data_IF_648810809473
#
_entry.id   IF_648810809473
#
_cell.length_a   1.000
_cell.length_b   1.000
_cell.length_c   1.000
_cell.angle_alpha   90.00
_cell.angle_beta   90.00
_cell.angle_gamma   90.00
#
_symmetry.space_group_name_H-M   'P 1'
#
loop_
_entity.id
_entity.type
_entity.pdbx_description
1 polymer ?
#
# COMPACT_ATOMS: atom_id res chain seq x y z
N UNK A 1 20.23 16.01 9.49
CA UNK A 1 18.94 15.59 8.25
C UNK A 1 17.59 15.78 8.47
N UNK A 2 16.31 16.20 8.02
CA UNK A 2 15.39 16.52 8.23
C UNK A 2 14.99 15.23 9.59
N UNK A 3 15.21 14.02 9.50
CA UNK A 3 14.31 12.86 9.97
C UNK A 3 15.51 12.38 10.87
N UNK A 4 16.82 12.84 11.30
CA UNK A 4 17.80 12.54 11.74
C UNK A 4 17.64 13.08 13.46
N UNK A 5 17.44 12.56 14.44
CA UNK A 5 17.36 12.62 15.73
C UNK A 5 18.79 12.12 16.87
N UNK A 6 18.79 12.90 17.60
CA UNK A 6 19.55 12.36 18.95
C UNK A 6 18.60 12.11 20.23
N UNK A 7 18.54 10.95 20.44
CA UNK A 7 18.01 10.84 22.02
C UNK A 7 18.46 10.58 23.00
N UNK A 8 19.02 11.69 24.08
CA UNK A 8 19.81 11.05 25.73
C UNK A 8 18.85 11.24 26.46
N UNK A 9 19.04 9.46 26.98
CA UNK A 9 18.32 9.61 28.91
C UNK A 9 18.95 9.78 29.92
N UNK A 10 19.54 10.24 30.85
CA UNK A 10 19.71 10.47 31.95
C UNK A 10 19.14 9.76 33.31
N UNK A 11 19.51 9.57 34.45
CA UNK A 11 19.17 9.52 35.45
C UNK A 11 18.42 10.27 35.78
N UNK A 12 18.15 11.75 35.15
CA UNK A 12 17.56 13.06 35.11
C UNK A 12 16.81 13.62 34.35
N UNK A 13 17.56 13.50 33.33
CA UNK A 13 17.10 14.43 32.12
C UNK A 13 16.46 13.03 31.23
N UNK A 14 15.22 13.38 30.03
CA UNK A 14 15.60 12.84 28.70
C UNK A 14 15.64 14.47 27.63
N UNK A 15 16.92 14.21 27.00
CA UNK A 15 16.87 15.41 26.00
C UNK A 15 16.05 14.80 24.56
N UNK A 16 15.94 15.59 23.73
CA UNK A 16 15.61 15.03 22.17
C UNK A 16 15.97 16.48 21.51
N UNK A 17 17.07 16.03 20.31
CA UNK A 17 17.45 16.83 19.53
C UNK A 17 16.98 16.26 18.18
N UNK A 18 16.11 17.18 17.67
CA UNK A 18 15.98 16.53 16.07
C UNK A 18 15.98 17.51 14.99
N UNK A 19 16.26 17.45 14.04
CA UNK A 19 16.84 18.07 12.88
C UNK A 19 15.18 18.92 12.47
N UNK A 20 14.13 18.05 12.75
CA UNK A 20 12.78 18.78 12.43
C UNK A 20 11.91 18.36 13.62
N UNK A 21 10.40 18.65 13.41
CA UNK A 21 9.68 18.13 14.76
C UNK A 21 9.08 16.40 14.39
N UNK A 22 9.28 16.37 12.51
CA UNK A 22 9.22 14.81 12.37
C UNK A 22 10.36 13.95 13.16
N UNK A 23 11.40 14.53 13.30
CA UNK A 23 12.50 13.94 13.69
C UNK A 23 12.14 13.68 15.19
N UNK A 24 12.05 14.70 16.30
CA UNK A 24 11.58 14.24 17.63
C UNK A 24 9.91 13.43 17.36
N UNK A 25 9.04 13.47 16.50
CA UNK A 25 8.30 12.43 16.82
C UNK A 25 8.75 11.04 16.75
N UNK A 26 9.76 10.71 16.21
CA UNK A 26 10.30 9.70 15.73
C UNK A 26 11.31 9.53 17.09
N UNK A 27 11.96 10.79 17.41
CA UNK A 27 12.42 9.94 18.76
C UNK A 27 11.68 9.93 20.13
N UNK A 28 10.63 10.06 20.40
CA UNK A 28 9.51 9.67 21.22
C UNK A 28 8.92 8.61 20.71
N UNK A 29 8.81 8.17 19.30
CA UNK A 29 8.35 6.28 19.53
C UNK A 29 9.38 5.79 20.29
N UNK A 30 11.06 6.14 19.64
CA UNK A 30 12.26 4.86 20.03
C UNK A 30 12.11 5.15 21.61
N UNK A 31 11.70 6.44 22.18
CA UNK A 31 11.54 6.82 23.70
C UNK A 31 10.39 5.43 24.31
N UNK A 32 9.16 5.63 23.77
CA UNK A 32 8.45 4.98 24.21
C UNK A 32 8.61 3.39 24.08
N UNK A 33 9.14 2.75 23.00
CA UNK A 33 9.78 1.24 22.81
C UNK A 33 10.40 1.12 24.07
N UNK A 34 11.69 2.29 24.64
CA UNK A 34 12.44 2.30 25.79
C UNK A 34 11.82 1.82 27.32
N UNK A 35 10.96 2.67 26.80
CA UNK A 35 9.93 2.26 28.36
C UNK A 35 9.81 0.89 28.82
N UNK A 36 10.45 0.43 29.39
CA UNK A 36 10.21 -0.93 30.11
C UNK A 36 8.69 -0.99 31.06
N UNK A 37 8.11 -2.34 31.01
CA UNK A 37 6.74 -2.65 31.84
C UNK A 37 6.77 -2.10 33.47
N UNK A 38 7.87 -1.71 34.08
CA UNK A 38 7.48 -0.98 35.49
C UNK A 38 8.01 0.57 35.13
N UNK A 39 7.46 1.12 33.87
CA UNK A 39 8.23 2.28 33.74
C UNK A 39 9.32 3.06 33.99
N UNK A 40 10.54 2.25 33.81
CA UNK A 40 11.43 2.63 33.98
C UNK A 40 12.42 2.81 32.39
N UNK A 41 13.00 3.59 32.08
CA UNK A 41 13.71 3.92 30.89
C UNK A 41 15.34 3.09 31.50
N UNK A 42 16.30 3.08 30.27
CA UNK A 42 17.69 2.75 30.66
C UNK A 42 18.21 4.05 30.04
N UNK A 43 19.44 4.65 30.79
CA UNK A 43 19.99 5.58 30.79
C UNK A 43 21.04 4.92 28.96
N UNK A 44 20.98 5.84 28.20
CA UNK A 44 21.16 5.88 26.64
C UNK A 44 21.17 6.74 25.83
N UNK A 45 22.09 6.69 24.91
CA UNK A 45 22.18 8.20 24.07
C UNK A 45 21.87 7.19 22.92
N UNK A 46 21.00 7.65 22.25
CA UNK A 46 20.61 7.19 20.45
C UNK A 46 20.82 8.16 19.45
N UNK A 47 21.23 7.93 18.30
CA UNK A 47 21.16 8.60 17.03
C UNK A 47 21.03 8.38 15.99
N UNK A 48 19.83 8.61 15.53
CA UNK A 48 19.39 7.50 14.46
C UNK A 48 18.48 8.30 13.49
N UNK A 49 18.61 7.76 12.29
CA UNK A 49 18.18 8.40 10.70
C UNK A 49 17.38 6.91 10.18
N UNK A 50 16.50 6.92 8.82
CA UNK A 50 16.26 6.30 8.44
C UNK A 50 17.18 6.25 7.12
N UNK A 51 17.32 4.57 6.58
CA UNK A 51 17.98 4.87 5.22
C UNK A 51 17.39 5.07 4.20
N UNK A 52 15.63 4.97 4.52
CA UNK A 52 15.20 5.24 3.22
C UNK A 52 14.06 6.87 3.07
N UNK A 53 14.03 6.87 2.11
CA UNK A 53 12.37 8.42 1.89
C UNK A 53 11.80 7.86 2.11
N UNK A 54 11.11 6.32 1.47
CA UNK A 54 9.44 5.87 1.37
C UNK A 54 9.58 4.83 2.13
N UNK A 55 8.88 4.69 3.16
CA UNK A 55 8.61 3.95 4.59
C UNK A 55 7.30 3.39 4.40
N UNK A 56 6.69 2.48 3.26
CA UNK A 56 4.93 2.36 3.13
C UNK A 56 4.54 1.60 3.82
N UNK A 57 3.02 1.83 3.76
CA UNK A 57 2.26 0.66 4.39
C UNK A 57 1.13 0.54 3.21
N UNK A 58 0.68 -0.20 2.90
CA UNK A 58 -0.60 0.13 1.98
C UNK A 58 -1.94 -1.30 3.07
N UNK A 59 -3.39 0.02 2.73
CA UNK A 59 -4.07 -0.89 2.79
C UNK A 59 -5.32 -1.10 2.01
N UNK A 60 -6.36 -2.13 1.67
CA UNK A 60 -6.75 -2.05 0.68
C UNK A 60 -8.63 -2.24 1.09
N UNK A 61 -8.90 -0.62 1.06
CA UNK A 61 -10.49 -0.37 1.48
C UNK A 61 -11.39 -0.94 0.21
N UNK A 62 -10.86 -2.01 -1.37
CA UNK A 62 -12.08 -2.02 -2.26
C UNK A 62 -12.58 -3.64 -2.03
N UNK A 63 -12.06 -4.47 -1.45
CA UNK A 63 -12.33 -5.56 -0.89
C UNK A 63 -13.37 -5.61 0.27
N UNK A 64 -12.53 -5.43 1.30
CA UNK A 64 -13.55 -5.20 2.34
C UNK A 64 -13.35 -3.48 3.00
N UNK A 65 -14.38 -2.69 3.23
CA UNK A 65 -14.63 -1.81 3.95
C UNK A 65 -14.16 -1.49 5.01
N UNK A 66 -13.50 -0.70 5.51
CA UNK A 66 -12.75 -0.17 6.89
C UNK A 66 -13.16 1.14 7.39
N UNK A 67 -14.18 0.61 8.96
CA UNK A 67 -14.40 2.56 9.39
C UNK A 67 -13.06 3.40 9.18
N UNK A 68 -13.72 4.65 9.54
CA UNK A 68 -12.81 5.94 9.57
C UNK A 68 -11.56 5.44 10.96
N UNK A 69 -12.17 5.14 12.44
CA UNK A 69 -11.32 4.46 13.04
C UNK A 69 -10.16 3.78 13.13
N UNK A 70 -10.91 2.71 12.07
CA UNK A 70 -10.13 1.06 11.71
C UNK A 70 -9.06 1.77 10.89
N UNK A 71 -8.80 3.13 9.72
CA UNK A 71 -8.12 3.22 8.98
C UNK A 71 -7.39 4.01 9.96
N UNK A 72 -7.33 4.96 11.00
CA UNK A 72 -6.53 5.62 11.81
C UNK A 72 -5.99 4.97 12.77
N UNK A 73 -6.24 3.53 13.01
CA UNK A 73 -5.58 2.69 13.95
C UNK A 73 -4.56 2.03 13.36
N UNK A 74 -5.23 2.14 12.01
CA UNK A 74 -3.93 1.04 10.83
C UNK A 74 -2.97 2.28 10.78
N UNK A 75 -3.34 3.65 10.24
CA UNK A 75 -2.18 5.09 10.34
C UNK A 75 -1.17 4.72 11.98
N UNK A 76 -1.68 4.61 12.80
CA UNK A 76 -1.36 4.09 14.33
C UNK A 76 -0.17 3.02 14.33
N UNK A 77 -0.77 2.11 13.62
CA UNK A 77 0.47 0.69 13.27
C UNK A 77 1.44 1.41 12.42
N UNK A 78 1.30 2.16 11.60
CA UNK A 78 2.27 2.64 10.85
C UNK A 78 3.41 3.95 11.21
N UNK A 79 3.03 4.92 12.41
CA UNK A 79 3.01 5.94 12.84
C UNK A 79 4.18 5.02 14.44
N UNK A 80 3.73 4.14 14.62
CA UNK A 80 4.62 3.56 15.56
C UNK A 80 5.87 2.99 15.38
N UNK A 81 5.81 2.13 13.77
CA UNK A 81 6.60 1.66 13.21
C UNK A 81 7.86 2.75 12.59
N UNK A 82 7.44 4.09 12.68
CA UNK A 82 8.17 5.20 11.67
C UNK A 82 7.88 5.20 10.55
N UNK A 83 7.24 4.22 10.08
CA UNK A 83 6.58 4.30 8.78
C UNK A 83 5.87 5.77 8.11
N UNK A 84 6.42 6.24 7.07
CA UNK A 84 5.99 7.90 6.38
C UNK A 84 4.80 7.65 5.53
N UNK A 85 4.58 6.40 5.03
CA UNK A 85 3.49 6.79 3.72
C UNK A 85 2.20 5.77 4.25
N UNK A 86 1.30 6.03 4.39
CA UNK A 86 -0.13 5.46 3.83
C UNK A 86 -0.75 5.25 2.81
N UNK A 87 -0.52 4.23 1.73
CA UNK A 87 -0.68 3.92 0.79
C UNK A 87 -2.29 3.53 0.59
N UNK A 88 -3.23 4.52 0.70
CA UNK A 88 -4.51 3.58 0.37
C UNK A 88 -4.83 3.22 -1.09
N UNK A 89 -5.65 2.33 -1.19
CA UNK A 89 -6.07 1.39 -2.01
C UNK A 89 -7.60 1.12 -2.10
N UNK A 90 -8.57 2.21 -2.74
CA UNK A 90 -9.85 2.70 -3.12
C UNK A 90 -10.78 2.29 -3.91
N UNK A 91 -10.12 2.26 -5.61
CA UNK A 91 -11.13 1.12 -6.65
C UNK A 91 -10.68 0.10 -6.18
N UNK A 92 -11.66 -0.81 -6.65
CA UNK A 92 -11.45 -2.36 -7.30
C UNK A 92 -13.02 -3.01 -8.32
N UNK A 93 -12.24 -4.23 -8.40
CA UNK A 93 -13.88 -4.63 -9.56
C UNK A 93 -14.61 -4.89 -8.30
N UNK A 94 -14.63 -5.56 -6.88
CA UNK A 94 -15.59 -5.23 -6.11
C UNK A 94 -15.88 -4.52 -5.80
N UNK A 95 -15.82 -3.19 -5.28
CA UNK A 95 -15.98 -1.87 -5.21
C UNK A 95 -15.57 -0.77 -5.63
N UNK A 96 -16.02 0.52 -5.29
CA UNK A 96 -15.29 2.37 -5.24
C UNK A 96 -15.66 2.37 -4.08
N UNK A 97 -14.90 3.11 -3.23
CA UNK A 97 -15.21 3.32 -2.01
C UNK A 97 -14.66 5.05 -1.74
N UNK A 98 -14.27 5.40 -2.87
CA UNK A 98 -14.13 7.57 -2.17
C UNK A 98 -15.26 8.07 -2.72
N UNK A 99 -16.11 9.63 -2.62
CA UNK A 99 -16.96 10.13 -2.65
C UNK A 99 -16.49 11.02 -4.05
N UNK A 100 -16.88 10.91 -5.13
CA UNK A 100 -16.55 11.80 -6.36
C UNK A 100 -18.17 12.72 -6.77
N UNK A 101 -18.20 13.97 -6.05
CA UNK A 101 -19.87 14.47 -6.10
C UNK A 101 -19.92 14.56 -7.65
N UNK A 102 -18.73 14.65 -8.62
CA UNK A 102 -19.31 14.67 -9.79
C UNK A 102 -19.48 13.39 -10.75
N UNK A 103 -19.35 12.27 -9.91
CA UNK A 103 -19.87 11.31 -10.14
C UNK A 103 -20.44 10.09 -8.97
N UNK A 104 -22.12 10.58 -8.85
CA UNK A 104 -22.66 10.30 -7.54
C UNK A 104 -22.62 8.45 -7.84
N UNK A 105 -22.93 8.27 -8.48
CA UNK A 105 -23.33 6.76 -9.07
C UNK A 105 -22.31 5.91 -8.93
N UNK A 106 -21.01 6.33 -8.23
CA UNK A 106 -19.70 5.67 -8.18
C UNK A 106 -19.97 4.70 -6.69
N UNK A 107 -20.80 5.87 -5.48
CA UNK A 107 -21.09 5.47 -4.52
C UNK A 107 -22.37 4.62 -4.21
N UNK A 108 -23.10 5.09 -5.01
CA UNK A 108 -24.66 4.91 -5.04
C UNK A 108 -24.80 3.04 -5.51
N UNK A 109 -23.98 2.91 -6.45
CA UNK A 109 -23.69 1.57 -7.17
C UNK A 109 -22.65 1.13 -7.11
N UNK A 110 -21.54 1.76 -7.37
CA UNK A 110 -20.44 0.97 -7.68
C UNK A 110 -19.80 0.59 -5.97
N UNK A 111 -20.15 1.71 -4.50
CA UNK A 111 -19.49 0.83 -4.02
C UNK A 111 -20.32 -0.49 -2.93
N UNK A 112 -21.42 -1.15 -3.62
CA UNK A 112 -22.05 -1.82 -3.42
C UNK A 112 -22.26 -3.09 -3.92
N UNK A 113 -21.59 -4.54 -3.47
CA UNK A 113 -22.04 -5.52 -3.73
C UNK A 113 -22.84 -6.77 -3.49
N UNK A 114 -23.80 -7.27 -4.10
CA UNK A 114 -24.75 -8.02 -3.90
C UNK A 114 -24.59 -9.15 -2.72
N UNK A 115 -23.82 -9.60 -2.58
CA UNK A 115 -23.40 -10.37 -1.78
C UNK A 115 -21.42 -10.88 -1.87
N UNK A 116 -21.05 -11.89 -1.13
CA UNK A 116 -19.72 -11.74 -0.89
C UNK A 116 -19.42 -13.53 -1.08
N UNK A 117 -18.38 -14.35 -1.66
CA UNK A 117 -17.91 -15.42 -1.92
C UNK A 117 -17.55 -15.94 -0.75
N UNK A 118 -18.06 -17.34 0.05
CA UNK A 118 -17.87 -17.56 1.03
C UNK A 118 -16.90 -18.31 0.56
N UNK A 119 -15.55 -18.14 1.75
CA UNK A 119 -14.06 -19.58 1.09
C UNK A 119 -13.35 -19.14 0.30
N UNK A 120 -12.41 -20.12 -0.62
CA UNK A 120 -11.88 -20.06 -1.47
C UNK A 120 -12.52 -19.28 -2.74
N UNK A 121 -12.65 -18.24 -3.79
CA UNK A 121 -12.97 -18.95 -4.97
C UNK A 121 -13.04 -19.75 -6.34
N UNK A 122 -13.65 -20.84 -5.79
CA UNK A 122 -13.35 -21.79 -7.48
C UNK A 122 -13.16 -21.03 -8.83
N UNK A 123 -12.20 -20.76 -9.44
CA UNK A 123 -12.62 -20.66 -11.18
C UNK A 123 -12.26 -21.53 -11.85
N UNK A 124 -12.35 -22.93 -11.28
CA UNK A 124 -12.18 -23.80 -12.41
C UNK A 124 -13.82 -24.70 -12.49
N UNK A 125 -14.43 -24.40 -11.18
CA UNK A 125 -16.19 -25.02 -11.21
C UNK A 125 -16.80 -23.91 -10.21
N UNK A 126 -17.68 -23.08 -10.76
CA UNK A 126 -18.50 -22.14 -10.03
C UNK A 126 -19.15 -22.68 -9.50
N UNK A 127 -20.00 -23.42 -10.04
CA UNK A 127 -21.05 -24.52 -8.87
C UNK A 127 -20.32 -24.95 -7.83
N UNK A 128 -18.96 -25.27 -7.56
CA UNK A 128 -18.88 -25.44 -6.11
C UNK A 128 -18.89 -23.71 -5.06
N UNK A 129 -18.95 -22.86 -5.52
CA UNK A 129 -18.88 -21.74 -4.75
C UNK A 129 -20.04 -20.96 -4.68
N UNK A 130 -20.10 -21.08 -2.88
CA UNK A 130 -21.28 -20.13 -1.95
C UNK A 130 -21.17 -19.08 -1.46
N UNK A 131 -22.49 -18.19 -1.90
CA UNK A 131 -22.34 -16.56 -1.11
C UNK A 131 -22.80 -16.38 -0.37
N UNK A 132 -22.67 -15.49 0.52
CA UNK A 132 -23.35 -15.14 1.70
C UNK A 132 -25.03 -14.48 1.70
N UNK A 133 -25.29 -14.40 0.63
CA UNK A 133 -26.56 -13.76 -0.21
C UNK A 133 -26.77 -12.37 0.92
N UNK A 134 -25.65 -11.97 1.42
CA UNK A 134 -26.08 -10.63 1.64
C UNK A 134 -25.84 -9.37 1.34
N UNK A 135 -26.23 -8.31 0.91
CA UNK A 135 -25.59 -6.94 0.45
C UNK A 135 -23.88 -6.12 1.29
N UNK A 136 -23.41 -6.35 0.75
CA UNK A 136 -22.33 -5.49 1.57
C UNK A 136 -21.69 -3.89 1.05
N UNK A 137 -21.46 -3.07 1.71
CA UNK A 137 -21.03 -1.83 1.07
C UNK A 137 -20.61 -0.84 2.36
N UNK A 138 -20.20 0.50 1.48
CA UNK A 138 -19.33 1.38 2.61
C UNK A 138 -18.70 2.27 0.88
N UNK A 139 -18.38 3.39 1.56
CA UNK A 139 -17.48 4.71 1.01
C UNK A 139 -17.51 5.50 2.41
N UNK A 140 -16.04 6.33 1.49
CA UNK A 140 -15.80 7.11 2.54
C UNK A 140 -16.26 8.53 1.82
N UNK A 141 -17.06 9.55 2.72
CA UNK A 141 -17.23 10.93 2.55
C UNK A 141 -16.00 11.09 1.93
N UNK A 142 -16.31 12.68 1.44
CA UNK A 142 -14.93 13.85 1.30
C UNK A 142 -14.32 14.30 2.16
N UNK A 143 -15.23 14.24 3.15
CA UNK A 143 -15.17 15.00 4.76
C UNK A 143 -14.56 13.54 5.61
N UNK A 144 -14.22 12.20 5.51
CA UNK A 144 -14.21 11.40 6.23
C UNK A 144 -12.88 11.04 5.16
N UNK A 145 -12.32 11.39 4.33
CA UNK A 145 -10.95 11.77 3.71
C UNK A 145 -10.01 12.63 4.19
N UNK A 146 -11.12 13.62 3.87
CA UNK A 146 -10.27 14.70 4.79
C UNK A 146 -9.65 14.58 6.50
N UNK A 147 -10.19 14.33 7.16
CA UNK A 147 -10.08 13.80 8.03
C UNK A 147 -9.36 12.85 8.65
N UNK A 148 -9.05 11.58 7.72
CA UNK A 148 -8.28 10.42 7.67
C UNK A 148 -6.58 11.13 7.30
N UNK A 149 -6.69 12.47 6.04
CA UNK A 149 -5.44 12.60 5.89
C UNK A 149 -4.55 13.93 7.00
N UNK A 150 -5.95 14.03 7.86
CA UNK A 150 -5.17 15.45 8.63
C UNK A 150 -4.60 14.60 9.84
N UNK A 151 -5.53 13.35 10.24
CA UNK A 151 -4.99 12.69 11.25
C UNK A 151 -4.10 11.54 10.97
N UNK A 152 -3.30 11.23 9.71
CA UNK A 152 -1.90 11.17 9.14
C UNK A 152 -1.02 12.12 8.94
N UNK A 153 -0.99 13.14 9.19
CA UNK A 153 -0.05 14.57 8.93
C UNK A 153 -0.02 14.97 9.72
N UNK A 154 -0.83 14.73 11.31
CA UNK A 154 -0.30 15.04 12.55
C UNK A 154 0.71 13.53 12.84
N UNK A 155 0.74 12.54 12.64
CA UNK A 155 2.11 11.37 12.58
C UNK A 155 2.89 11.82 11.70
N UNK A 156 3.34 12.78 10.75
CA UNK A 156 3.81 12.86 9.79
C UNK A 156 4.12 11.71 8.66
N UNK A 157 2.76 11.28 8.34
CA UNK A 157 2.67 10.42 7.46
C UNK A 157 1.40 10.92 6.26
N UNK A 158 2.64 10.72 5.30
CA UNK A 158 1.57 10.79 3.90
C UNK A 158 0.85 9.83 3.49
N UNK A 159 -0.39 10.68 3.50
CA UNK A 159 -1.38 9.82 2.13
C UNK A 159 -1.63 9.35 1.13
N UNK A 160 -0.63 8.40 0.51
CA UNK A 160 -0.79 8.16 -0.83
C UNK A 160 -2.29 7.60 -1.60
N UNK A 161 -3.21 8.16 -2.24
CA UNK A 161 -4.41 7.44 -3.15
C UNK A 161 -3.86 6.43 -4.05
N UNK A 162 -4.88 5.57 -3.89
CA UNK A 162 -4.42 4.28 -4.92
C UNK A 162 -5.98 4.39 -6.03
N UNK A 163 -6.30 4.72 -7.08
CA UNK A 163 -7.32 5.15 -8.26
C UNK A 163 -7.27 3.84 -9.11
N UNK A 164 -7.22 2.67 -8.83
CA UNK A 164 -6.39 1.85 -9.94
C UNK A 164 -6.96 2.08 -11.13
N UNK A 165 -6.52 1.90 -12.07
CA UNK A 165 -6.91 2.13 -13.86
C UNK A 165 -5.60 1.37 -14.65
N UNK A 166 -6.24 1.02 -15.95
CA UNK A 166 -7.60 0.51 -16.33
C UNK A 166 -8.24 -0.19 -16.31
N UNK A 167 -7.75 -1.51 -15.35
CA UNK A 167 -7.74 -2.63 -14.95
C UNK A 167 -8.42 -2.35 -13.87
N UNK A 168 -9.40 -3.67 -12.93
CA UNK A 168 -9.96 -3.32 -11.29
C UNK A 168 -11.48 -2.27 -11.45
N UNK A 169 -11.75 -2.15 -12.43
CA UNK A 169 -13.02 -1.07 -12.67
C UNK A 169 -14.09 -1.50 -12.77
N UNK A 170 -14.73 -2.42 -12.31
CA UNK A 170 -16.08 -2.49 -12.52
C UNK A 170 -17.31 -2.04 -11.15
N UNK A 171 -16.31 -1.48 -10.06
CA UNK A 171 -17.02 -0.46 -9.48
C UNK A 171 -17.39 0.61 -9.96
N UNK A 172 -16.58 1.21 -11.25
CA UNK A 172 -16.70 2.55 -12.14
C UNK A 172 -17.88 1.88 -13.10
N UNK A 173 -17.55 0.95 -13.70
CA UNK A 173 -17.82 0.21 -14.91
C UNK A 173 -19.37 -0.06 -14.73
N UNK A 174 -20.11 -0.79 -13.75
CA UNK A 174 -21.41 -0.91 -13.16
C UNK A 174 -21.97 0.58 -12.80
N UNK A 175 -21.40 1.69 -12.71
CA UNK A 175 -21.92 2.48 -12.55
C UNK A 175 -22.23 3.48 -13.79
N UNK A 176 -21.27 3.78 -14.52
CA UNK A 176 -21.38 4.02 -15.72
C UNK A 176 -20.58 3.76 -16.46
N UNK A 177 -21.70 2.60 -17.22
CA UNK A 177 -20.93 1.72 -18.53
C UNK A 177 -20.94 1.53 -19.73
N UNK A 178 -20.74 3.35 -19.96
CA UNK A 178 -20.28 3.87 -21.28
C UNK A 178 -18.96 3.74 -21.05
N UNK A 179 -18.06 3.96 -19.88
CA UNK A 179 -16.96 3.92 -19.75
C UNK A 179 -15.90 2.39 -20.48
N UNK A 180 -16.87 1.24 -20.73
CA UNK A 180 -16.20 -0.14 -20.77
C UNK A 180 -16.39 0.23 -22.46
N UNK A 181 -15.76 -1.17 -22.51
CA UNK A 181 -16.08 -1.20 -24.28
C UNK A 181 -17.08 -2.02 -24.38
N UNK A 182 -17.84 -2.40 -24.06
CA UNK A 182 -19.04 -3.01 -24.17
C UNK A 182 -20.64 -1.99 -24.20
N UNK A 183 -20.29 -1.26 -23.01
CA UNK A 183 -21.11 -0.32 -22.62
C UNK A 183 -22.46 -0.48 -22.49
N UNK A 184 -22.45 -1.61 -21.61
CA UNK A 184 -23.63 -2.40 -20.55
C UNK A 184 -23.34 -3.87 -19.95
N UNK A 185 -23.99 -3.76 -19.08
CA UNK A 185 -24.31 -5.09 -18.59
C UNK A 185 -22.93 -5.51 -17.80
N UNK A 186 -22.30 -4.41 -16.65
CA UNK A 186 -21.43 -4.75 -16.00
C UNK A 186 -22.16 -4.98 -14.40
N UNK A 187 -21.37 -5.80 -14.12
CA UNK A 187 -21.90 -5.69 -12.56
C UNK A 187 -20.56 -5.50 -11.70
N UNK A 188 -20.70 -5.02 -10.35
CA UNK A 188 -19.62 -5.17 -9.48
C UNK A 188 -19.99 -6.65 -8.86
N UNK A 189 -18.40 -6.84 -8.60
CA UNK A 189 -18.14 -8.46 -8.57
C UNK A 189 -18.24 -9.10 -6.99
N UNK A 190 -18.71 -10.39 -7.00
CA UNK A 190 -19.18 -10.81 -5.67
C UNK A 190 -18.05 -11.77 -5.19
N UNK A 191 -17.33 -12.18 -5.71
CA UNK A 191 -15.82 -12.57 -5.89
C UNK A 191 -14.68 -12.37 -6.30
N UNK A 192 -13.27 -13.20 -5.75
CA UNK A 192 -12.22 -12.22 -6.12
C UNK A 192 -11.22 -12.94 -7.70
N UNK A 193 -10.75 -12.20 -7.92
CA UNK A 193 -9.74 -12.11 -9.42
C UNK A 193 -10.00 -10.93 -10.36
N UNK A 194 -9.51 -11.02 -11.14
CA UNK A 194 -9.26 -10.55 -12.50
C UNK A 194 -10.32 -10.37 -13.43
N UNK A 195 -11.20 -8.94 -13.71
CA UNK A 195 -12.04 -8.99 -14.82
C UNK A 195 -11.41 -8.59 -16.06
N UNK A 196 -12.52 -9.58 -17.08
CA UNK A 196 -11.83 -9.04 -18.44
C UNK A 196 -12.41 -7.47 -18.97
N UNK A 197 -13.31 -6.90 -18.50
CA UNK A 197 -14.03 -5.95 -18.30
C UNK A 197 -13.24 -4.65 -17.80
N UNK A 198 -12.79 -3.86 -18.65
CA UNK A 198 -11.79 -2.50 -18.37
C UNK A 198 -12.08 -1.87 -18.90
N UNK A 199 -11.20 -0.26 -18.34
CA UNK A 199 -11.84 1.04 -19.11
C UNK A 199 -11.19 0.88 -20.71
N UNK A 200 -12.05 1.51 -21.51
CA UNK A 200 -12.01 1.42 -22.58
C UNK A 200 -11.03 2.64 -23.15
N UNK A 201 -9.78 2.48 -23.36
CA UNK A 201 -8.67 3.28 -24.16
C UNK A 201 -9.00 4.06 -25.20
N UNK A 202 -10.06 3.86 -25.79
CA UNK A 202 -10.71 3.72 -27.33
C UNK A 202 -11.34 5.08 -27.20
N UNK A 203 -11.84 5.50 -26.21
CA UNK A 203 -13.01 6.55 -26.04
C UNK A 203 -12.20 8.09 -25.05
N UNK A 204 -12.38 8.90 -25.66
CA UNK A 204 -11.99 10.23 -24.94
C UNK A 204 -13.14 10.51 -23.77
N UNK A 205 -14.42 10.10 -23.58
CA UNK A 205 -15.16 9.86 -22.26
C UNK A 205 -14.62 9.30 -21.30
N UNK A 206 -14.02 8.12 -21.59
CA UNK A 206 -13.24 7.39 -20.56
C UNK A 206 -11.51 8.71 -20.01
N UNK A 207 -11.23 9.53 -20.81
CA UNK A 207 -9.99 10.39 -20.40
C UNK A 207 -10.97 11.22 -19.79
N UNK A 208 -11.72 11.67 -19.94
CA UNK A 208 -11.95 13.04 -19.31
C UNK A 208 -12.95 12.20 -17.57
N UNK A 209 -13.40 11.44 -17.95
CA UNK A 209 -13.89 10.42 -16.75
C UNK A 209 -12.98 10.50 -15.87
N UNK A 210 -12.03 9.75 -16.03
CA UNK A 210 -10.39 10.01 -15.22
C UNK A 210 -10.04 11.15 -14.73
N UNK A 211 -9.76 11.93 -15.54
CA UNK A 211 -9.16 13.39 -15.10
C UNK A 211 -10.25 13.95 -14.20
N UNK A 212 -11.25 13.92 -14.28
CA UNK A 212 -12.61 14.91 -13.40
C UNK A 212 -12.33 13.76 -11.67
N UNK A 213 -12.44 12.72 -11.88
CA UNK A 213 -11.85 11.73 -10.80
C UNK A 213 -10.63 12.14 -9.93
N UNK A 214 -9.60 12.30 -10.82
CA UNK A 214 -8.51 12.77 -10.17
C UNK A 214 -8.58 14.18 -9.57
N UNK A 215 -8.94 15.11 -10.79
CA UNK A 215 -9.53 15.87 -10.01
C UNK A 215 -9.89 16.62 -8.34
N UNK A 216 -10.66 15.86 -8.29
CA UNK A 216 -11.53 15.61 -7.04
C UNK A 216 -10.32 15.29 -5.90
N UNK A 217 -9.69 14.19 -6.28
CA UNK A 217 -8.58 13.31 -5.49
C UNK A 217 -7.59 14.22 -5.27
N UNK A 218 -7.05 15.36 -6.27
CA UNK A 218 -6.07 15.99 -6.25
C UNK A 218 -6.20 17.24 -5.00
N UNK A 219 -8.23 17.45 -4.86
CA UNK A 219 -8.56 18.44 -3.69
C UNK A 219 -8.34 17.94 -2.78
N UNK A 220 -8.19 16.37 -2.54
CA UNK A 220 -8.60 15.49 -0.48
C UNK A 220 -6.72 15.46 -0.58
N UNK A 221 -6.40 14.72 -1.02
CA UNK A 221 -4.93 14.35 -0.78
C UNK A 221 -3.93 15.55 -1.33
N UNK A 222 -2.78 15.99 -0.81
CA UNK A 222 -1.78 16.62 -0.63
C UNK A 222 -0.80 16.02 -0.83
N UNK A 223 -0.75 14.65 -1.07
CA UNK A 223 0.41 13.86 -1.72
C UNK A 223 0.99 14.64 -3.13
N UNK A 224 2.34 14.46 -3.36
CA UNK A 224 2.64 15.15 -4.20
C UNK A 224 2.87 13.76 -5.43
N UNK A 225 2.24 12.67 -4.83
CA UNK A 225 1.86 11.23 -5.91
C UNK A 225 0.85 10.73 -5.62
N UNK A 226 0.18 10.46 -6.31
CA UNK A 226 -0.94 9.44 -6.91
C UNK A 226 -0.50 8.12 -7.58
N UNK A 227 -1.54 7.27 -7.18
CA UNK A 227 -0.94 5.69 -7.36
C UNK A 227 -2.20 5.51 -8.39
N UNK A 228 -1.75 5.31 -9.76
CA UNK A 228 -3.02 4.79 -10.46
C UNK A 228 -3.12 2.91 -10.75
N UNK A 229 -2.60 2.56 -10.03
CA UNK A 229 -2.76 0.97 -10.30
C UNK A 229 -1.92 0.50 -11.26
N UNK A 230 -2.56 -0.14 -12.58
CA UNK A 230 -2.27 -0.30 -14.25
C UNK A 230 -1.66 -1.74 -14.31
N UNK A 231 -2.06 -2.73 -12.81
CA UNK A 231 -1.64 -3.80 -12.63
C UNK A 231 -3.13 -4.48 -13.41
N UNK A 232 -2.47 -5.59 -14.09
CA UNK A 232 -3.41 -7.22 -14.13
C UNK A 232 -4.43 -6.68 -15.36
N UNK A 233 -4.16 -5.75 -16.25
CA UNK A 233 -5.09 -5.10 -17.51
C UNK A 233 -5.48 -6.32 -18.18
N UNK A 234 -6.52 -6.83 -18.21
CA UNK A 234 -6.36 -7.35 -19.70
C UNK A 234 -6.86 -6.88 -20.53
N UNK A 235 -6.49 -7.79 -21.89
CA UNK A 235 -6.43 -7.45 -23.56
C UNK A 235 -7.92 -7.49 -24.30
N UNK A 236 -8.41 -8.21 -23.82
CA UNK A 236 -9.12 -9.13 -24.43
C UNK A 236 -10.26 -8.07 -25.13
N UNK A 237 -10.62 -7.21 -24.34
CA UNK A 237 -11.93 -6.39 -24.52
C UNK A 237 -11.41 -5.41 -25.76
N UNK A 238 -10.42 -5.02 -25.85
CA UNK A 238 -9.55 -4.16 -26.15
C UNK A 238 -9.22 -4.53 -27.70
N UNK A 239 -8.72 -6.00 -27.97
CA UNK A 239 -8.60 -6.58 -29.23
C UNK A 239 -9.78 -6.49 -29.89
N UNK A 240 -11.08 -6.52 -29.29
CA UNK A 240 -12.25 -6.55 -30.02
C UNK A 240 -13.29 -5.20 -30.21
N UNK A 241 -12.65 -4.21 -29.43
CA UNK A 241 -13.60 -2.94 -29.35
C UNK A 241 -12.97 -1.89 -30.83
N UNK A 242 -14.00 -1.83 -31.18
CA UNK A 242 -13.40 -0.80 -32.55
C UNK A 242 -13.03 0.17 -32.42
N UNK A 243 -13.53 1.25 -30.80
CA UNK A 243 -12.76 2.24 -30.39
C UNK A 243 -11.54 2.05 -30.10
N UNK A 244 -11.26 0.99 -29.24
CA UNK A 244 -9.87 1.03 -28.97
C UNK A 244 -8.53 0.42 -30.45
N UNK A 245 -9.31 -0.14 -31.24
CA UNK A 245 -8.41 -0.50 -32.43
C UNK A 245 -8.44 0.39 -33.46
N UNK A 246 -9.36 1.33 -33.58
CA UNK A 246 -8.93 2.59 -34.03
C UNK A 246 -7.99 3.90 -33.19
N UNK A 247 -8.21 3.60 -31.94
CA UNK A 247 -7.18 4.71 -31.35
C UNK A 247 -5.37 3.84 -31.95
N UNK A 248 -5.10 2.63 -31.80
CA UNK A 248 -4.20 1.85 -31.83
C UNK A 248 -3.49 2.25 -33.42
N UNK A 249 -4.60 2.39 -34.73
CA UNK A 249 -4.26 2.93 -35.51
C UNK A 249 -3.71 3.89 -35.93
N UNK A 250 -4.48 5.29 -34.68
CA UNK A 250 -4.77 6.81 -35.10
C UNK A 250 -3.33 7.10 -34.89
N UNK A 251 -2.92 6.83 -33.10
CA UNK A 251 -1.64 7.22 -32.46
C UNK A 251 -0.47 5.90 -32.95
N UNK A 252 -0.64 5.33 -33.94
CA UNK A 252 0.97 4.52 -34.79
C UNK A 252 0.74 3.33 -33.51
N UNK A 253 0.17 2.98 -32.28
CA UNK A 253 0.84 1.68 -31.82
C UNK A 253 0.87 0.76 -32.18
N UNK A 254 1.35 -0.63 -31.99
CA UNK A 254 2.16 -1.63 -32.32
C UNK A 254 0.18 -2.79 -31.44
N UNK A 255 0.00 -2.69 -30.59
CA UNK A 255 -0.83 -3.37 -30.41
C UNK A 255 -0.93 -3.04 -28.75
N UNK A 256 -1.71 -3.86 -27.98
CA UNK A 256 -2.71 -3.37 -26.62
C UNK A 256 -1.89 -3.41 -25.73
N UNK A 257 -0.89 -3.55 -25.65
CA UNK A 257 0.06 -2.67 -24.65
C UNK A 257 0.80 -1.96 -24.83
N UNK A 258 1.14 -1.30 -25.44
CA UNK A 258 1.06 0.25 -26.32
C UNK A 258 -0.36 1.01 -26.04
N UNK A 259 -1.17 0.35 -26.20
CA UNK A 259 -2.06 1.24 -25.90
C UNK A 259 -2.32 1.57 -24.55
N UNK A 260 -1.98 0.69 -23.69
CA UNK A 260 -2.13 0.99 -22.27
C UNK A 260 -0.97 1.46 -21.87
N UNK A 261 0.47 1.68 -22.49
CA UNK A 261 1.33 2.86 -22.25
C UNK A 261 0.49 4.03 -23.05
N UNK A 262 -0.11 4.15 -24.04
CA UNK A 262 -0.68 5.43 -24.25
C UNK A 262 -1.83 6.30 -23.40
N UNK A 263 -2.42 4.92 -22.44
CA UNK A 263 -3.33 5.47 -21.46
C UNK A 263 -2.75 5.98 -20.28
N UNK A 264 -1.41 5.69 -19.86
CA UNK A 264 -0.54 5.95 -18.43
C UNK A 264 -0.26 7.30 -18.78
N UNK A 265 0.87 7.36 -19.99
CA UNK A 265 1.46 8.84 -20.47
C UNK A 265 -0.03 9.52 -20.44
N UNK A 266 -1.40 9.39 -21.14
CA UNK A 266 -2.26 10.55 -21.06
C UNK A 266 -2.34 10.94 -19.36
N UNK A 267 -2.59 9.97 -18.98
CA UNK A 267 -3.23 10.19 -17.00
C UNK A 267 -1.41 10.95 -16.28
N UNK A 268 -0.26 10.26 -17.02
CA UNK A 268 0.72 11.13 -16.37
C UNK A 268 1.28 12.74 -16.72
N UNK A 269 1.08 12.48 -18.37
CA UNK A 269 1.01 14.33 -18.28
C UNK A 269 0.00 14.80 -17.78
N UNK A 270 -1.17 14.30 -17.58
CA UNK A 270 -3.06 15.63 -16.97
C UNK A 270 -2.01 15.87 -15.17
N UNK A 271 -1.17 14.83 -14.93
CA UNK A 271 -0.89 14.85 -13.43
C UNK A 271 -0.04 16.02 -13.22
N UNK A 272 0.79 15.70 -14.06
CA UNK A 272 2.46 16.75 -14.38
C UNK A 272 2.03 18.33 -14.43
N UNK A 273 1.10 18.15 -14.89
CA UNK A 273 -0.28 19.22 -15.39
C UNK A 273 -0.25 20.04 -14.28
N UNK A 274 -0.41 18.97 -13.00
CA UNK A 274 -1.42 19.96 -12.24
C UNK A 274 -0.60 19.51 -10.91
N UNK A 275 0.84 19.19 -11.09
CA UNK A 275 1.93 19.77 -10.03
C UNK A 275 2.41 18.26 -9.22
N UNK A 276 1.58 16.84 -9.82
CA UNK A 276 1.66 15.47 -9.25
C UNK A 276 2.92 14.33 -9.81
N UNK A 277 3.10 14.08 -9.70
CA UNK A 277 3.80 12.47 -10.15
C UNK A 277 2.79 11.47 -9.93
N UNK A 278 2.84 10.16 -11.04
CA UNK A 278 2.37 9.07 -11.40
C UNK A 278 2.95 8.49 -10.44
N UNK A 279 2.50 7.07 -9.74
CA UNK A 279 3.39 6.10 -9.29
C UNK A 279 2.00 4.58 -10.14
N UNK A 280 2.87 3.74 -10.12
CA UNK A 280 1.55 2.66 -10.56
C UNK A 280 2.82 1.45 -10.75
N UNK A 281 1.80 0.43 -10.67
CA UNK A 281 2.40 -1.11 -10.44
C UNK A 281 3.41 -1.56 -11.69
N UNK A 282 4.55 -2.05 -11.39
CA UNK A 282 5.58 -2.55 -12.42
C UNK A 282 4.69 -2.78 -13.72
N UNK A 283 3.86 -3.46 -14.11
CA UNK A 283 2.87 -3.76 -15.06
C UNK A 283 2.63 -2.65 -16.44
N UNK A 284 2.70 -1.57 -15.50
CA UNK A 284 2.75 0.23 -16.44
C UNK A 284 3.91 -0.08 -17.11
N UNK A 285 5.20 -0.89 -17.08
CA UNK A 285 6.60 -0.54 -18.27
C UNK A 285 5.87 -1.52 -19.58
N UNK A 286 5.01 -2.06 -19.51
CA UNK A 286 4.78 -2.85 -20.63
C UNK A 286 4.30 -2.00 -21.58
N UNK A 287 4.73 -1.96 -22.78
CA UNK A 287 4.97 -1.18 -23.75
C UNK A 287 5.32 0.78 -23.79
N UNK A 288 6.00 0.28 -22.60
CA UNK A 288 6.82 1.55 -22.21
C UNK A 288 6.20 2.60 -21.46
N UNK A 289 6.85 3.48 -20.40
CA UNK A 289 6.37 3.93 -19.46
C UNK A 289 7.76 5.34 -19.20
N UNK A 290 7.13 6.40 -19.28
CA UNK A 290 8.33 7.60 -19.07
C UNK A 290 9.62 7.14 -18.29
N UNK A 291 10.71 8.22 -17.94
CA UNK A 291 11.05 8.07 -16.75
C UNK A 291 11.19 8.92 -15.49
N UNK A 292 9.85 9.74 -15.46
CA UNK A 292 9.21 10.02 -14.56
C UNK A 292 8.35 9.72 -13.80
N UNK A 293 7.85 8.65 -14.54
CA UNK A 293 6.61 7.55 -13.61
C UNK A 293 7.91 6.79 -12.41
N UNK A 294 6.87 6.76 -11.44
CA UNK A 294 7.43 5.80 -9.96
C UNK A 294 6.94 4.33 -9.98
N UNK A 295 7.88 3.63 -10.01
CA UNK A 295 7.45 2.31 -10.61
C UNK A 295 7.35 1.44 -9.38
N UNK A 296 6.17 0.87 -8.98
CA UNK A 296 5.82 0.20 -7.15
C UNK A 296 5.96 -1.52 -7.83
N UNK A 297 7.06 -2.03 -7.60
CA UNK A 297 7.63 -3.29 -7.58
C UNK A 297 6.75 -4.48 -6.78
N UNK A 298 5.72 -4.90 -7.80
CA UNK A 298 5.32 -6.46 -6.89
C UNK A 298 5.55 -7.78 -7.29
N UNK A 299 5.29 -7.71 -8.87
CA UNK A 299 5.31 -8.94 -9.32
C UNK A 299 6.44 -9.75 -8.99
N UNK A 300 7.97 -9.02 -8.02
CA UNK A 300 8.75 -10.03 -8.14
C UNK A 300 10.30 -8.32 -8.20
N UNK A 301 10.99 -8.52 -7.30
CA UNK A 301 12.33 -7.64 -7.09
C UNK A 301 12.73 -7.32 -8.50
N UNK A 302 12.84 -8.41 -9.20
CA UNK A 302 13.83 -8.51 -10.42
C UNK A 302 12.89 -6.72 -11.46
N UNK A 303 11.96 -6.77 -11.38
CA UNK A 303 11.14 -5.90 -12.35
C UNK A 303 11.39 -4.19 -11.66
N UNK A 304 11.40 -4.39 -10.03
CA UNK A 304 11.64 -3.48 -9.16
C UNK A 304 13.61 -2.63 -10.07
N UNK A 305 14.68 -3.64 -9.70
CA UNK A 305 15.84 -3.30 -10.39
C UNK A 305 15.99 -3.14 -11.88
N UNK A 306 15.05 -3.85 -12.91
CA UNK A 306 15.31 -3.26 -14.31
C UNK A 306 15.02 -2.21 -13.99
N UNK A 307 13.79 -1.54 -13.80
CA UNK A 307 13.01 -0.21 -13.31
C UNK A 307 14.51 1.09 -12.83
N UNK A 308 14.95 0.33 -11.77
CA UNK A 308 15.80 1.40 -11.14
C UNK A 308 17.22 1.20 -12.38
N UNK A 309 17.47 0.11 -12.89
CA UNK A 309 18.53 0.65 -14.18
C UNK A 309 17.96 1.12 -15.36
N UNK A 310 17.12 1.10 -15.63
CA UNK A 310 16.17 2.09 -16.80
C UNK A 310 16.06 3.45 -16.22
N UNK A 311 16.37 4.17 -15.00
CA UNK A 311 16.71 5.20 -14.35
C UNK A 311 15.43 5.76 -14.27
N UNK A 312 14.03 4.85 -13.72
CA UNK A 312 13.04 5.19 -13.14
C UNK A 312 13.40 5.06 -11.51
N UNK A 313 12.34 6.04 -10.73
CA UNK A 313 12.17 5.90 -9.56
C UNK A 313 11.29 4.79 -9.27
N UNK A 314 12.03 3.83 -7.82
CA UNK A 314 11.57 2.25 -7.25
C UNK A 314 11.27 2.61 -6.10
N UNK A 315 9.91 1.62 -5.69
CA UNK A 315 8.96 1.24 -4.02
C UNK A 315 9.51 0.09 -4.72
N UNK A 316 9.71 -0.83 -3.66
CA UNK A 316 10.02 -2.30 -3.69
C UNK A 316 9.38 -2.11 -2.55
N UNK A 317 7.49 -3.05 -3.18
CA UNK A 317 6.55 -4.00 -2.64
C UNK A 317 6.47 -5.52 -3.35
N UNK A 318 7.55 -6.49 -3.83
CA UNK A 318 7.64 -7.73 -4.35
C UNK A 318 7.17 -8.57 -3.38
N UNK A 319 5.51 -9.30 -3.65
CA UNK A 319 5.15 -9.92 -3.43
C UNK A 319 5.47 -11.57 -2.51
N UNK A 320 6.28 -11.52 -2.62
CA UNK A 320 7.46 -12.73 -1.97
C UNK A 320 7.92 -12.34 -0.59
N UNK A 321 8.23 -11.13 -0.28
CA UNK A 321 8.68 -10.73 0.72
C UNK A 321 7.50 -9.65 1.19
N UNK A 322 6.49 -8.50 0.63
CA UNK A 322 6.04 -7.74 1.20
C UNK A 322 4.21 -7.86 1.42
N UNK A 323 3.75 -9.22 0.17
CA UNK A 323 2.18 -9.06 0.76
C UNK A 323 1.55 -9.59 1.97
N UNK A 324 1.42 -9.04 3.27
CA UNK A 324 1.21 -9.28 4.65
C UNK A 324 -0.51 -9.78 4.68
N UNK A 325 -0.92 -10.54 3.54
CA UNK A 325 -2.08 -11.09 3.27
C UNK A 325 -1.63 -12.56 3.47
N UNK A 326 -0.69 -12.89 2.46
CA UNK A 326 -0.32 -14.23 2.43
C UNK A 326 0.29 -15.33 4.56
N UNK A 327 -0.29 -16.04 4.90
CA UNK A 327 -0.57 -17.30 5.42
C UNK A 327 0.87 -16.43 6.11
N UNK A 328 1.55 -16.33 7.84
CA UNK A 328 2.42 -16.36 8.36
C UNK A 328 2.71 -17.69 9.01
N UNK A 329 2.17 -18.75 8.53
CA UNK A 329 2.24 -20.22 9.11
C UNK A 329 2.44 -21.15 7.72
N UNK A 330 3.33 -22.09 8.25
CA UNK A 330 3.51 -23.28 6.82
C UNK A 330 2.09 -24.26 6.58
N UNK A 331 1.46 -23.82 7.83
CA UNK A 331 0.44 -25.30 8.03
C UNK A 331 -0.80 -24.23 8.39
N UNK A 332 -1.53 -23.36 7.11
CA UNK A 332 -2.55 -21.80 7.69
C UNK A 332 -3.95 -22.64 8.00
N UNK A 333 -4.19 -23.98 7.31
CA UNK A 333 -5.95 -24.71 7.87
C UNK A 333 -5.59 -24.73 8.47
N UNK A 334 -4.60 -25.47 9.79
CA UNK A 334 -4.86 -25.62 11.28
C UNK A 334 -4.93 -24.30 12.04
N UNK A 335 -4.03 -23.41 11.92
CA UNK A 335 -3.94 -22.13 13.12
C UNK A 335 -4.59 -20.45 12.34
N UNK A 336 -4.50 -20.55 10.89
CA UNK A 336 -5.02 -19.24 10.41
C UNK A 336 -6.42 -19.51 9.84
N UNK A 337 -6.85 -18.12 9.94
CA UNK A 337 -8.45 -17.93 9.35
C UNK A 337 -7.94 -17.92 7.56
N UNK A 338 -9.20 -18.21 7.09
CA UNK A 338 -9.13 -18.92 5.06
C UNK A 338 -8.11 -17.21 4.39
N UNK A 339 -7.14 -17.50 4.17
CA UNK A 339 -6.20 -16.62 3.32
C UNK A 339 -6.02 -17.50 1.74
N UNK A 340 -4.99 -16.50 1.30
CA UNK A 340 -4.82 -17.22 0.23
C UNK A 340 -3.31 -18.33 0.13
N UNK A 341 -3.57 -19.25 -0.58
CA UNK A 341 -2.71 -20.25 -0.67
C UNK A 341 -1.12 -20.31 -0.20
N UNK A 342 -0.40 -19.32 -0.05
CA UNK A 342 0.71 -18.67 0.10
C UNK A 342 1.44 -18.75 1.40
N UNK A 343 2.64 -18.80 1.70
CA UNK A 343 3.31 -18.47 3.12
C UNK A 343 4.12 -17.49 2.88
N UNK A 344 4.50 -17.13 4.11
CA UNK A 344 5.52 -15.77 3.98
C UNK A 344 5.92 -15.53 5.80
N UNK A 345 7.23 -16.07 5.91
CA UNK A 345 7.39 -16.20 7.14
C UNK A 345 7.97 -14.27 7.38
N UNK A 346 8.16 -13.88 8.67
CA UNK A 346 8.80 -12.70 9.49
C UNK A 346 9.98 -13.11 8.57
N UNK A 347 11.12 -13.93 8.48
CA UNK A 347 12.51 -14.41 8.01
C UNK A 347 12.38 -13.65 6.34
N UNK A 348 11.44 -14.33 5.71
CA UNK A 348 11.35 -14.20 4.60
C UNK A 348 11.48 -12.78 4.14
N UNK A 349 10.21 -12.13 5.10
CA UNK A 349 9.91 -10.43 4.83
C UNK A 349 11.14 -10.00 5.36
N UNK A 350 12.06 -10.15 5.80
CA UNK A 350 13.45 -9.56 6.47
C UNK A 350 14.64 -9.85 5.47
N UNK A 351 14.63 -10.53 4.66
CA UNK A 351 15.26 -10.70 3.84
C UNK A 351 15.26 -9.92 2.45
N UNK A 352 14.78 -9.19 2.55
CA UNK A 352 14.64 -8.32 1.18
C UNK A 352 15.93 -7.42 1.02
N UNK A 353 16.40 -7.44 -0.04
CA UNK A 353 17.20 -6.85 -0.17
C UNK A 353 17.08 -5.66 -1.40
N UNK A 354 16.47 -4.33 -0.97
CA UNK A 354 16.07 -3.60 -2.18
C UNK A 354 16.97 -3.04 -3.24
N UNK A 355 18.60 -3.46 -2.81
CA UNK A 355 19.50 -3.20 -3.62
C UNK A 355 19.74 -3.91 -4.64
N UNK A 356 19.24 -5.76 -4.46
CA UNK A 356 20.29 -6.79 -5.58
C UNK A 356 20.21 -6.34 -6.16
N UNK A 357 21.21 -6.83 -7.15
CA UNK A 357 21.79 -6.65 -8.52
C UNK A 357 21.78 -5.07 -9.04
N UNK A 358 21.75 -4.18 -8.32
CA UNK A 358 22.03 -3.15 -8.64
C UNK A 358 23.63 -2.37 -7.92
N UNK A 359 24.04 -1.52 -9.16
CA UNK A 359 25.20 -0.83 -8.97
C UNK A 359 24.99 0.13 -8.08
N UNK A 360 26.10 0.44 -7.22
CA UNK A 360 26.12 1.61 -6.38
C UNK A 360 25.34 2.86 -6.71
N UNK A 361 25.97 3.23 -7.96
CA UNK A 361 25.60 4.09 -8.84
C UNK A 361 23.68 4.39 -9.16
N UNK A 362 23.17 3.61 -8.76
CA UNK A 362 21.59 2.83 -8.85
C UNK A 362 21.09 2.72 -8.02
N UNK A 363 21.18 2.77 -6.75
CA UNK A 363 20.77 2.98 -5.09
C UNK A 363 20.14 3.81 -4.96
N UNK A 364 20.60 4.98 -5.99
CA UNK A 364 19.65 6.87 -5.77
C UNK A 364 18.31 6.02 -6.46
N UNK A 365 18.15 5.29 -7.28
CA UNK A 365 16.87 5.50 -7.97
C UNK A 365 15.78 4.33 -6.99
N UNK A 366 15.92 3.55 -5.93
CA UNK A 366 15.53 3.43 -4.77
C UNK A 366 14.87 3.89 -4.06
N UNK A 367 13.34 4.70 -4.04
CA UNK A 367 12.96 5.35 -3.03
C UNK A 367 12.56 4.53 -1.37
N UNK A 368 12.47 3.32 -1.56
CA UNK A 368 12.05 2.65 -0.48
C UNK A 368 11.15 1.19 -0.47
N UNK A 369 10.56 1.03 0.59
CA UNK A 369 9.44 -0.41 0.73
C UNK A 369 8.83 -0.39 1.22
N UNK A 370 7.57 -1.32 0.80
CA UNK A 370 6.32 -1.04 1.40
C UNK A 370 5.64 -2.45 1.64
N UNK A 371 5.05 -1.96 2.77
CA UNK A 371 4.44 -3.51 2.90
C UNK A 371 2.86 -3.74 2.30
N UNK A 372 2.42 -4.50 1.60
CA UNK A 372 0.79 -4.36 1.24
C UNK A 372 -0.13 -5.45 2.10
N UNK A 373 -1.40 -4.75 2.63
CA UNK A 373 -2.14 -5.46 3.46
C UNK A 373 -3.40 -5.66 1.84
N UNK A 374 -3.21 -6.93 1.41
CA UNK A 374 -4.99 -7.38 0.58
C UNK A 374 -5.74 -7.70 1.21
N UNK A 375 -7.05 -7.46 1.01
CA UNK A 375 -8.34 -7.72 2.00
C UNK A 375 -9.02 -8.82 1.47
N UNK A 376 -8.79 -9.43 0.10
CA UNK A 376 -10.00 -10.40 -0.43
C UNK A 376 -10.49 -11.41 0.70
N UNK A 377 -9.79 -11.99 2.28
CA UNK A 377 -10.06 -13.06 2.87
C UNK A 377 -9.52 -12.16 4.18
N UNK A 378 -9.53 -11.13 4.76
CA UNK A 378 -9.29 -10.39 5.34
C UNK A 378 -10.82 -9.49 5.25
N UNK A 379 -11.86 -9.89 6.27
CA UNK A 379 -12.91 -9.43 6.68
C UNK A 379 -13.09 -8.36 7.94
N UNK A 380 -12.22 -8.39 8.76
CA UNK A 380 -12.35 -7.65 10.27
C UNK A 380 -11.02 -6.94 10.82
N UNK A 381 -10.98 -5.87 11.88
CA UNK A 381 -10.09 -4.95 11.71
C UNK A 381 -8.77 -6.21 12.62
N UNK A 382 -9.36 -6.57 13.27
CA UNK A 382 -8.83 -7.65 14.43
C UNK A 382 -7.73 -8.57 13.54
N UNK A 383 -7.54 -9.19 11.98
CA UNK A 383 -6.86 -9.79 10.96
C UNK A 383 -6.25 -9.48 10.35
N UNK A 384 -6.78 -7.81 10.21
CA UNK A 384 -5.62 -6.85 9.73
C UNK A 384 -5.04 -6.77 10.08
N UNK A 385 -5.12 -6.66 11.82
CA UNK A 385 -3.41 -6.09 12.83
C UNK A 385 -2.77 -7.84 12.76
N UNK A 386 -3.51 -8.63 13.17
CA UNK A 386 -2.91 -10.43 13.00
C UNK A 386 -1.89 -10.57 11.89
N UNK A 387 -2.69 -9.67 10.45
CA UNK A 387 -1.45 -10.27 9.27
C UNK A 387 -0.27 -9.19 9.22
N UNK A 388 -1.16 -8.18 9.29
CA UNK A 388 -0.14 -6.79 9.54
C UNK A 388 1.10 -6.89 10.59
N UNK A 389 0.94 -7.66 11.75
CA UNK A 389 2.10 -7.81 12.60
C UNK A 389 2.45 -9.03 12.85
N UNK A 390 3.67 -9.51 13.34
CA UNK A 390 5.02 -8.73 13.35
C UNK A 390 5.32 -8.22 11.94
N UNK A 391 5.15 -9.24 11.02
CA UNK A 391 6.24 -8.66 9.16
C UNK A 391 6.16 -7.24 8.75
N UNK A 392 5.07 -6.35 9.35
CA UNK A 392 5.48 -4.99 8.93
C UNK A 392 5.78 -4.21 9.67
N UNK A 393 6.90 -4.79 11.03
CA UNK A 393 7.76 -4.26 11.66
C UNK A 393 9.07 -4.88 11.61
N UNK A 394 9.33 -5.59 10.34
CA UNK A 394 10.24 -6.42 9.45
C UNK A 394 10.66 -5.41 8.29
N UNK A 395 9.33 -4.86 7.80
CA UNK A 395 9.30 -4.06 6.55
C UNK A 395 10.27 -2.98 7.30
N UNK A 396 9.44 -2.33 8.31
CA UNK A 396 9.86 -1.04 9.39
C UNK A 396 11.46 -0.97 9.59
N UNK A 397 11.84 -2.12 10.07
CA UNK A 397 13.18 -2.04 10.24
C UNK A 397 14.14 -2.01 9.23
N UNK A 398 13.80 -2.87 8.02
CA UNK A 398 14.35 -2.57 6.66
C UNK A 398 14.68 -1.36 5.78
N UNK A 399 13.20 -0.62 6.39
CA UNK A 399 13.39 0.73 5.82
C UNK A 399 14.26 1.77 6.73
N UNK A 400 14.24 1.12 7.59
CA UNK A 400 14.80 2.70 8.65
C UNK A 400 16.48 2.16 8.98
N UNK A 401 16.81 0.94 8.82
CA UNK A 401 18.23 0.52 9.51
C UNK A 401 18.90 -0.56 8.53
N UNK A 402 18.83 -0.26 6.98
CA UNK A 402 18.66 -1.31 6.05
C UNK A 402 20.63 -2.19 6.18
N UNK A 403 21.23 -0.63 6.51
CA UNK A 403 22.57 -1.09 6.66
C UNK A 403 23.12 -1.29 7.82
N UNK A 404 22.31 -1.88 8.92
CA UNK A 404 22.64 -2.28 10.31
C UNK A 404 21.61 -3.93 10.89
N UNK A 405 21.17 -4.11 9.74
CA UNK A 405 19.80 -4.70 9.87
C UNK A 405 20.64 -6.25 9.91
N UNK A 406 20.61 -6.97 11.27
CA UNK A 406 20.67 -8.21 11.58
C UNK A 406 19.32 -9.07 11.93
N UNK A 407 18.68 -10.37 11.60
CA UNK A 407 17.77 -11.02 11.29
C UNK A 407 17.61 -11.10 13.27
N UNK A 408 18.65 -11.88 14.00
CA UNK A 408 18.93 -12.70 14.81
C UNK A 408 18.12 -11.31 16.22
N UNK A 409 18.70 -10.68 16.32
CA UNK A 409 19.21 -9.47 17.40
C UNK A 409 17.31 -9.00 16.92
N UNK A 410 17.13 -8.77 15.73
CA UNK A 410 15.58 -8.63 15.93
C UNK A 410 15.04 -8.86 16.35
N UNK A 411 14.65 -10.76 16.23
CA UNK A 411 14.23 -11.91 16.51
C UNK A 411 13.67 -11.61 18.17
N UNK A 412 14.87 -10.97 18.90
CA UNK A 412 15.26 -11.12 19.75
C UNK A 412 14.20 -9.80 20.68
N UNK A 413 14.88 -9.45 20.15
CA UNK A 413 14.42 -7.76 20.54
C UNK A 413 12.73 -7.96 20.63
N UNK A 414 12.02 -8.72 19.21
CA UNK A 414 10.66 -8.40 19.07
C UNK A 414 9.90 -9.62 20.28
N UNK A 415 10.32 -10.76 20.32
CA UNK A 415 10.14 -11.55 21.24
C UNK A 415 10.10 -11.06 23.33
N UNK A 416 11.38 -9.88 23.20
CA UNK A 416 11.40 -9.52 24.82
C UNK A 416 10.52 -8.38 24.61
N UNK A 417 9.95 -7.63 23.37
CA UNK A 417 8.66 -6.80 23.97
C UNK A 417 7.44 -7.98 24.01
N UNK A 418 7.23 -8.66 23.34
CA UNK A 418 6.08 -9.78 23.72
C UNK A 418 5.76 -10.87 25.16
N UNK A 419 6.75 -10.68 25.32
CA UNK A 419 6.90 -11.26 26.90
C UNK A 419 6.55 -10.07 27.99
N UNK A 420 7.34 -8.70 27.79
CA UNK A 420 7.15 -7.77 28.61
C UNK A 420 5.71 -7.26 28.69
N UNK A 421 4.89 -7.32 27.62
CA UNK A 421 3.72 -7.27 27.42
C UNK A 421 1.95 -8.33 27.40
N UNK A 422 2.72 -8.95 27.38
CA UNK A 422 1.89 -10.22 27.86
C UNK A 422 1.34 -10.52 29.69
N UNK A 423 2.32 -9.63 30.02
CA UNK A 423 2.45 -9.45 31.75
C UNK A 423 1.10 -8.18 31.48
N UNK A 424 1.17 -7.43 30.52
CA UNK A 424 -0.09 -6.91 30.33
C UNK A 424 -1.67 -6.34 30.30
N UNK A 425 -2.41 -7.66 30.65
CA UNK A 425 -3.27 -8.49 30.73
C UNK A 425 -4.29 -6.62 30.57
N UNK A 426 -4.92 -5.95 29.49
CA UNK A 426 -5.72 -5.06 29.40
C UNK A 426 -5.85 -4.49 27.84
N UNK A 427 -5.54 -4.41 27.34
CA UNK A 427 -5.74 -4.04 26.17
C UNK A 427 -5.37 -4.51 24.96
N UNK A 428 -6.43 -4.77 23.88
CA UNK A 428 -6.44 -5.80 22.71
C UNK A 428 -6.12 -5.26 21.74
N UNK A 429 -4.32 -4.71 21.80
CA UNK A 429 -3.46 -4.53 20.53
C UNK A 429 -2.44 -5.71 20.97
N UNK A 430 -2.29 -6.21 19.31
CA UNK A 430 -0.68 -7.12 19.58
C UNK A 430 0.17 -6.07 19.83
N UNK A 431 1.35 -6.76 21.18
CA UNK A 431 2.63 -6.03 20.67
C UNK A 431 3.58 -5.33 19.80
N UNK A 432 3.26 -3.75 19.71
CA UNK A 432 3.81 -3.23 18.34
C UNK A 432 4.95 -2.32 19.30
N UNK A 433 6.28 -2.95 19.12
CA UNK A 433 7.44 -2.24 19.80
C UNK A 433 8.56 -3.27 19.14
N UNK A 434 8.69 -2.70 18.30
CA UNK A 434 10.27 -2.85 17.67
C UNK A 434 11.52 -1.45 18.42
N UNK A 435 12.49 -1.93 19.09
CA UNK A 435 13.69 -1.24 18.93
C UNK A 435 14.42 -1.26 17.66
N UNK A 436 14.05 -0.70 17.29
CA UNK A 436 15.52 -0.45 15.67
C UNK A 436 16.67 -0.46 16.14
N UNK A 437 17.52 -1.27 15.76
CA UNK A 437 18.70 -1.24 16.44
C UNK A 437 19.27 0.51 16.18
N UNK A 438 19.58 0.91 17.18
CA UNK A 438 20.15 2.57 17.28
C UNK A 438 21.50 1.97 17.73
N UNK A 439 22.46 2.73 17.17
CA UNK A 439 24.11 2.83 17.29
C UNK A 439 23.75 2.71 18.84
N UNK A 440 23.96 1.56 19.73
CA UNK A 440 24.03 1.91 21.46
C UNK A 440 25.69 2.19 21.19
N UNK A 441 25.94 3.15 21.02
CA UNK A 441 27.40 3.70 21.89
C UNK A 441 27.27 3.80 23.29
N UNK A 442 27.25 2.56 24.41
CA UNK A 442 27.47 2.43 25.42
C UNK A 442 28.88 2.99 25.95
N UNK A 443 28.81 4.03 26.43
CA UNK A 443 29.75 4.26 27.43
C UNK A 443 29.71 3.67 28.64
N UNK A 444 30.43 2.71 29.43
CA UNK A 444 30.50 2.26 30.40
C UNK A 444 30.98 3.50 31.56
N UNK A 445 31.21 4.53 31.21
CA UNK A 445 31.46 5.77 32.58
C UNK A 445 30.30 6.87 32.46
N UNK A 446 28.73 6.56 32.59
CA UNK A 446 27.79 7.43 32.85
C UNK A 446 26.55 6.89 33.54
#
# INVERSE_FOLDING_TARGET
>A
AAEEYTLAVTPRTVEILGGSPQAVFYALQTLRQLVATNGTVPAVVVRDKPCFAHRGGMLDSGRHFWTVDEVKRFIDILAMHKLNVFHWHLSEDQRWRIEIKRYPLLTEIGSVRRETVIGRYDKTDESRNRYDGKPYGGFYTQDDVRAIVAYAAERYIEVIPEIDMPGHMLGALASYPQLGCRGKGYEVWTHWGISKDVLCAGKEETFEFVENVLAEVLDLFPSKFIHVGGDECPKERWKECPACQRRIREEGLANENELQSYFMHRVEKWLHEHGRELIGWDEIMQGGISKSAVIMAWTDQFRGTDAARKGNRVIMTPKWNCYLDYSQTSDPEKYEPIGPTRYLSMRQVYRLDPYDRLKPAEYRNILGIQGNVWTEYIADFGHVQRMTLPRMAAIAEIAWAYDRKDYDDFEILLRGHRVNKAAEKRVASPPCGLLFRNGFSGNPDF
#
